data_IF_597411067529
#
_entry.id   IF_597411067529
#
_cell.length_a   1.000
_cell.length_b   1.000
_cell.length_c   1.000
_cell.angle_alpha   90.00
_cell.angle_beta   90.00
_cell.angle_gamma   90.00
#
_symmetry.space_group_name_H-M   'P 1'
#
loop_
_entity.id
_entity.type
_entity.pdbx_description
1 polymer ?
#
# COMPACT_ATOMS: atom_id res chain seq x y z
N UNK A 1 -6.29 7.23 -14.68
CA UNK A 1 -7.17 6.24 -13.84
C UNK A 1 -7.37 6.73 -12.23
N UNK A 2 -8.17 6.65 -11.57
CA UNK A 2 -8.37 6.90 -10.31
C UNK A 2 -9.06 6.09 -9.30
N UNK A 3 -8.29 6.00 -7.72
CA UNK A 3 -9.36 5.64 -6.73
C UNK A 3 -9.25 6.41 -5.61
N UNK A 4 -10.10 6.12 -5.11
CA UNK A 4 -10.59 6.45 -3.49
C UNK A 4 -10.69 5.71 -2.10
N UNK A 5 -10.16 5.92 -0.95
CA UNK A 5 -10.87 5.52 0.10
C UNK A 5 -11.39 6.58 0.53
N UNK A 6 -12.64 6.70 1.33
CA UNK A 6 -13.30 6.85 2.14
C UNK A 6 -13.88 6.43 3.28
N UNK A 7 -13.25 7.04 4.31
CA UNK A 7 -13.65 6.23 5.60
C UNK A 7 -15.03 6.56 6.12
N UNK A 8 -15.89 6.22 7.35
CA UNK A 8 -16.70 6.23 7.75
C UNK A 8 -16.71 7.68 8.29
N UNK A 9 -15.39 7.86 9.38
CA UNK A 9 -14.79 8.69 9.72
C UNK A 9 -13.35 9.21 9.59
N UNK A 10 -12.84 10.45 8.85
CA UNK A 10 -11.20 10.48 9.22
C UNK A 10 -10.88 10.90 7.63
N UNK A 11 -9.73 11.47 7.54
CA UNK A 11 -9.24 11.81 6.10
C UNK A 11 -9.40 10.84 4.85
N UNK A 12 -9.82 11.34 3.58
CA UNK A 12 -9.87 10.54 2.72
C UNK A 12 -8.60 10.47 1.74
N UNK A 13 -8.21 9.17 1.44
CA UNK A 13 -6.56 8.93 0.68
C UNK A 13 -7.35 8.71 -0.95
N UNK A 14 -6.99 10.11 -2.10
CA UNK A 14 -7.16 9.74 -2.95
C UNK A 14 -6.07 9.87 -3.95
N UNK A 15 -6.27 8.78 -5.14
CA UNK A 15 -5.25 8.54 -5.71
C UNK A 15 -5.93 8.75 -7.52
N UNK A 16 -4.55 9.66 -7.99
CA UNK A 16 -4.57 9.61 -9.81
C UNK A 16 -3.89 9.53 -10.89
N UNK A 17 -3.76 8.75 -11.44
CA UNK A 17 -2.71 8.73 -12.74
C UNK A 17 -3.15 9.64 -13.53
N UNK A 18 -1.81 10.67 -14.16
CA UNK A 18 -1.59 11.62 -14.78
C UNK A 18 -1.53 11.38 -16.15
N UNK A 19 -1.66 12.11 -17.16
CA UNK A 19 -0.99 11.98 -18.87
C UNK A 19 -0.07 11.47 -18.71
N UNK A 20 0.93 11.40 -18.09
CA UNK A 20 2.31 11.57 -18.09
C UNK A 20 2.97 9.89 -16.93
N UNK A 21 1.66 9.12 -17.01
CA UNK A 21 1.46 8.08 -16.08
C UNK A 21 2.32 8.06 -14.69
N UNK A 22 2.09 9.18 -14.01
CA UNK A 22 2.62 9.85 -13.27
C UNK A 22 1.26 9.36 -11.63
N UNK A 23 1.52 8.46 -10.74
CA UNK A 23 0.86 8.32 -10.09
C UNK A 23 1.02 9.08 -9.06
N UNK A 24 -0.10 9.93 -8.27
CA UNK A 24 -0.20 10.80 -7.18
C UNK A 24 -1.35 10.54 -6.32
N UNK A 25 -0.99 11.02 -5.43
CA UNK A 25 -2.12 11.06 -3.93
C UNK A 25 -2.29 12.11 -3.73
N UNK A 26 -3.17 12.38 -2.68
CA UNK A 26 -3.90 13.24 -2.30
C UNK A 26 -4.54 12.76 -0.95
N UNK A 27 -3.91 13.61 -0.18
CA UNK A 27 -4.66 13.36 1.68
C UNK A 27 -5.72 14.48 1.48
N UNK A 28 -6.99 13.92 2.39
CA UNK A 28 -7.96 15.29 2.82
C UNK A 28 -7.96 16.19 1.39
N UNK A 29 -8.19 15.97 0.26
CA UNK A 29 -7.85 17.25 -0.92
C UNK A 29 -7.42 18.24 -0.53
N UNK A 30 -6.10 17.88 0.16
CA UNK A 30 -4.49 18.77 -0.02
C UNK A 30 -3.78 18.30 -1.57
N UNK A 31 -3.38 19.26 -1.43
CA UNK A 31 -2.29 19.41 -3.07
C UNK A 31 -1.64 17.96 -3.20
N UNK A 32 -1.63 17.88 -4.53
CA UNK A 32 -1.48 16.27 -4.82
C UNK A 32 0.30 16.26 -4.53
N UNK A 33 0.75 14.42 -3.94
CA UNK A 33 2.13 14.73 -4.27
C UNK A 33 2.39 13.03 -4.76
N UNK A 34 3.71 13.04 -4.93
CA UNK A 34 3.71 11.42 -5.75
C UNK A 34 3.24 10.49 -4.79
N UNK A 35 2.34 9.46 -5.38
CA UNK A 35 2.38 8.43 -4.32
C UNK A 35 3.62 7.93 -3.32
N UNK A 36 4.66 7.65 -4.07
CA UNK A 36 5.80 6.92 -3.01
C UNK A 36 6.17 8.05 -2.36
N UNK A 37 5.99 8.98 -2.17
CA UNK A 37 5.97 9.74 -0.85
C UNK A 37 5.27 9.69 0.18
N UNK A 38 4.33 9.15 0.19
CA UNK A 38 3.37 8.33 1.30
C UNK A 38 4.04 6.43 0.91
N UNK A 39 4.65 5.84 0.35
CA UNK A 39 5.34 5.05 0.76
C UNK A 39 6.64 5.06 1.80
N UNK A 40 7.78 5.84 1.36
CA UNK A 40 8.41 6.23 2.11
C UNK A 40 8.28 6.85 3.28
N UNK A 41 7.38 7.71 4.04
CA UNK A 41 6.52 8.06 4.78
C UNK A 41 5.81 7.08 6.03
N UNK A 42 5.59 6.05 5.05
CA UNK A 42 5.15 4.76 5.93
C UNK A 42 6.29 3.76 6.29
N UNK A 43 7.78 4.00 5.81
CA UNK A 43 9.21 3.09 6.20
C UNK A 43 9.32 2.53 4.91
N UNK A 44 9.07 2.76 3.75
CA UNK A 44 9.59 2.22 2.43
C UNK A 44 11.01 3.95 2.10
N UNK A 45 11.79 3.55 2.93
CA UNK A 45 12.84 5.24 2.88
C UNK A 45 13.28 5.32 1.40
N UNK A 46 13.76 4.07 0.86
CA UNK A 46 14.51 3.77 -0.46
C UNK A 46 14.03 3.47 -1.72
N UNK A 47 14.08 4.20 -2.80
CA UNK A 47 13.49 3.49 -4.06
C UNK A 47 14.00 2.21 -4.24
N UNK A 48 14.72 1.33 -4.26
CA UNK A 48 14.83 0.04 -4.07
C UNK A 48 13.82 -0.70 -3.26
N UNK A 49 13.95 -0.43 -2.23
CA UNK A 49 12.56 -1.15 -1.10
C UNK A 49 11.54 -0.74 -1.71
N UNK A 50 11.15 0.27 -2.13
CA UNK A 50 9.45 0.33 -2.19
C UNK A 50 9.49 -0.31 -4.33
N UNK A 51 10.62 -0.49 -5.13
CA UNK A 51 10.78 -1.38 -6.35
C UNK A 51 10.54 -2.90 -5.63
N UNK A 52 11.25 -3.72 -4.76
CA UNK A 52 11.16 -4.94 -4.27
C UNK A 52 9.53 -5.32 -3.95
N UNK A 53 9.01 -4.22 -3.44
CA UNK A 53 7.30 -4.81 -3.13
C UNK A 53 6.22 -4.29 -3.77
N UNK A 54 6.60 -3.66 -4.35
CA UNK A 54 5.73 -3.39 -5.80
C UNK A 54 5.69 -3.60 -7.06
N UNK A 55 7.10 -4.30 -7.32
CA UNK A 55 7.53 -5.00 -8.67
C UNK A 55 7.85 -3.71 -9.44
N UNK A 56 9.02 -3.82 -10.90
CA UNK A 56 9.48 -2.70 -11.53
C UNK A 56 8.36 -2.51 -12.53
N UNK A 57 7.55 -1.48 -12.76
CA UNK A 57 6.90 -0.90 -13.82
C UNK A 57 6.78 0.05 -14.00
N UNK A 58 7.04 0.68 -15.46
CA UNK A 58 7.05 2.08 -16.05
C UNK A 58 6.06 3.52 -15.18
N UNK A 59 4.81 2.75 -14.61
CA UNK A 59 4.26 3.93 -13.82
C UNK A 59 4.97 4.41 -12.38
N UNK A 60 5.62 2.93 -11.99
CA UNK A 60 6.16 3.11 -10.68
C UNK A 60 7.76 4.16 -10.65
N UNK A 61 8.44 4.02 -11.82
CA UNK A 61 9.56 4.68 -12.40
C UNK A 61 9.10 5.86 -12.46
N UNK A 62 8.20 6.61 -12.94
CA UNK A 62 8.11 7.67 -13.44
C UNK A 62 7.31 8.60 -12.30
N UNK A 63 7.04 8.02 -11.27
CA UNK A 63 6.62 8.07 -10.28
C UNK A 63 7.69 9.00 -9.26
N UNK A 64 8.50 7.35 -8.81
CA UNK A 64 9.93 7.85 -8.72
C UNK A 64 10.85 9.21 -8.63
N UNK A 65 10.88 8.99 -10.09
CA UNK A 65 11.66 9.89 -10.79
C UNK A 65 11.18 11.37 -10.16
N UNK A 66 9.85 11.28 -10.12
CA UNK A 66 9.00 12.61 -9.80
C UNK A 66 8.94 13.09 -8.43
N UNK A 67 9.33 12.01 -7.77
CA UNK A 67 9.58 12.21 -6.27
C UNK A 67 11.08 12.94 -5.71
N UNK A 68 10.65 13.86 -5.03
CA UNK A 68 11.86 14.91 -4.55
C UNK A 68 12.17 14.42 -3.07
N UNK A 69 11.67 13.25 -2.43
CA UNK A 69 12.12 12.72 -0.97
C UNK A 69 12.83 11.77 -1.27
N UNK A 70 13.99 11.27 -0.31
CA UNK A 70 15.18 10.09 -0.99
C UNK A 70 15.31 9.56 0.62
N UNK A 71 14.26 9.99 1.44
CA UNK A 71 14.20 8.90 2.68
C UNK A 71 12.51 9.32 3.41
N UNK A 72 12.62 8.79 4.83
CA UNK A 72 11.59 8.21 5.83
C UNK A 72 11.18 10.07 6.18
N UNK A 73 11.92 10.33 6.50
CA UNK A 73 11.99 11.89 7.29
C UNK A 73 11.96 13.02 6.21
N UNK A 74 12.36 13.01 5.43
CA UNK A 74 12.06 14.09 4.36
C UNK A 74 10.58 13.97 3.51
N UNK A 75 10.14 12.76 3.93
CA UNK A 75 8.60 12.14 3.01
C UNK A 75 7.65 12.67 3.94
N UNK A 76 8.01 12.39 5.28
CA UNK A 76 7.43 12.60 6.57
C UNK A 76 6.84 14.95 6.84
N UNK A 77 7.73 14.88 6.05
CA UNK A 77 8.28 16.87 6.10
C UNK A 77 7.45 16.81 5.50
N UNK A 78 7.58 16.79 3.61
CA UNK A 78 6.96 17.16 2.66
C UNK A 78 5.13 16.79 2.85
N UNK A 79 4.84 15.71 3.89
CA UNK A 79 3.35 15.76 3.36
C UNK A 79 2.79 16.55 4.43
N UNK A 80 3.61 16.73 5.94
CA UNK A 80 3.31 17.67 6.81
C UNK A 80 3.50 19.29 6.02
N UNK A 81 4.07 19.65 5.59
CA UNK A 81 4.07 21.26 4.59
C UNK A 81 2.36 21.23 3.79
N UNK A 82 2.36 20.12 3.20
CA UNK A 82 1.03 20.02 2.20
C UNK A 82 -0.05 20.04 3.27
N UNK A 83 -0.38 19.51 4.45
CA UNK A 83 -1.13 19.09 5.50
C UNK A 83 -1.52 20.54 6.30
N UNK A 84 0.08 21.14 6.90
CA UNK A 84 -0.13 22.51 7.39
C UNK A 84 0.66 23.31 6.86
N UNK A 85 -0.13 24.04 5.74
CA UNK A 85 1.45 24.81 4.96
C UNK A 85 1.39 26.17 6.18
N UNK A 86 2.95 26.67 6.40
CA UNK A 86 3.65 28.03 7.12
C UNK A 86 3.53 27.53 8.69
N UNK A 87 3.48 26.07 9.04
CA UNK A 87 4.14 25.40 10.49
C UNK A 87 5.08 24.76 10.10
N UNK A 88 6.21 25.50 10.72
CA UNK A 88 7.35 25.12 10.61
C UNK A 88 7.65 23.36 11.12
N UNK A 89 7.79 22.92 10.30
CA UNK A 89 8.20 21.10 10.12
C UNK A 89 9.29 20.35 11.02
N UNK A 90 8.64 19.89 12.30
CA UNK A 90 9.50 18.73 12.66
C UNK A 90 8.78 16.91 12.33
N UNK A 91 10.17 16.75 12.44
CA UNK A 91 10.05 15.06 12.04
C UNK A 91 9.01 14.13 13.12
N UNK A 92 9.17 14.36 14.19
CA UNK A 92 8.46 14.02 15.62
C UNK A 92 6.63 14.59 15.35
N UNK A 93 6.71 15.81 14.91
CA UNK A 93 5.05 16.36 14.19
C UNK A 93 4.24 16.22 13.26
N UNK A 94 5.34 15.47 12.04
CA UNK A 94 5.12 15.53 11.05
C UNK A 94 4.81 13.92 11.22
N UNK A 95 5.09 12.54 12.10
CA UNK A 95 4.97 11.09 12.33
C UNK A 95 3.28 11.23 13.42
N UNK A 96 3.79 12.29 14.61
CA UNK A 96 2.54 12.38 14.91
C UNK A 96 1.13 12.75 14.47
N UNK A 97 1.16 13.56 13.62
CA UNK A 97 0.35 13.94 12.51
C UNK A 97 -0.47 13.08 11.58
N UNK A 98 -0.16 12.86 11.10
CA UNK A 98 0.13 11.53 10.03
C UNK A 98 -0.51 10.02 10.57
N UNK A 99 0.31 10.26 11.99
CA UNK A 99 -0.33 8.78 12.66
C UNK A 99 -1.86 8.76 13.37
N UNK A 100 -2.17 10.31 14.11
CA UNK A 100 -3.77 10.77 14.45
C UNK A 100 -4.27 10.61 13.37
N UNK A 101 -3.91 10.78 12.02
CA UNK A 101 -4.81 11.00 11.05
C UNK A 101 -5.02 9.63 10.00
N UNK A 102 -4.96 8.75 10.37
CA UNK A 102 -4.85 7.32 9.59
C UNK A 102 -4.93 5.76 10.37
N UNK A 103 -3.86 6.02 11.79
CA UNK A 103 -3.82 4.91 12.86
C UNK A 103 -4.47 5.23 14.13
N UNK A 104 -5.05 6.17 14.39
CA UNK A 104 -5.62 6.71 15.53
C UNK A 104 -7.06 6.10 15.13
N UNK A 105 -7.38 5.20 16.00
CA UNK A 105 -8.91 4.36 16.03
C UNK A 105 -10.16 5.47 16.32
N UNK A 106 -9.83 6.55 16.92
CA UNK A 106 -10.78 7.67 17.18
C UNK A 106 -10.84 8.75 16.32
N UNK A 107 -9.53 8.95 15.84
CA UNK A 107 -9.76 9.81 14.32
C UNK A 107 -10.01 9.19 13.32
N UNK A 108 -10.05 7.75 12.96
CA UNK A 108 -9.47 7.02 11.54
C UNK A 108 -10.93 5.90 11.68
N UNK A 109 -11.61 5.72 10.66
CA UNK A 109 -12.72 4.38 10.99
C UNK A 109 -13.60 4.27 9.70
N UNK A 110 -13.43 3.09 9.36
CA UNK A 110 -14.15 2.53 8.05
C UNK A 110 -15.54 1.91 8.54
N UNK A 111 -16.00 1.69 9.89
CA UNK A 111 -16.80 1.08 10.34
C UNK A 111 -16.81 -0.26 9.61
N UNK A 112 -18.05 -1.04 10.22
CA UNK A 112 -18.60 -2.68 9.48
C UNK A 112 -18.38 -2.18 8.10
N UNK A 113 -19.42 -1.63 7.80
CA UNK A 113 -19.48 -1.85 6.04
C UNK A 113 -18.37 -1.64 5.15
N UNK A 114 -17.97 -0.25 5.68
CA UNK A 114 -16.27 0.19 4.64
C UNK A 114 -15.40 -1.31 4.81
N UNK A 115 -15.37 -1.39 5.62
CA UNK A 115 -14.14 -2.73 5.98
C UNK A 115 -14.37 -3.96 5.79
N UNK A 116 -15.82 -4.47 5.66
CA UNK A 116 -16.83 -5.51 4.68
C UNK A 116 -16.09 -5.32 3.33
N UNK A 117 -16.91 -3.89 2.43
CA UNK A 117 -16.36 -3.88 0.87
C UNK A 117 -14.96 -3.55 0.75
N UNK A 118 -13.75 -3.10 1.35
CA UNK A 118 -12.63 -2.63 1.21
C UNK A 118 -12.06 -4.30 1.36
N UNK A 119 -12.07 -5.07 2.49
CA UNK A 119 -11.94 -6.36 2.26
C UNK A 119 -12.29 -7.30 0.92
N UNK A 120 -13.77 -6.97 0.42
CA UNK A 120 -14.43 -7.71 -0.26
C UNK A 120 -13.79 -7.40 -1.85
N UNK A 121 -13.29 -6.01 -2.09
CA UNK A 121 -12.74 -5.49 -3.53
C UNK A 121 -11.39 -5.48 -3.46
N UNK A 122 -10.60 -5.61 -2.37
CA UNK A 122 -8.74 -5.52 -2.19
C UNK A 122 -8.93 -7.48 -2.34
N UNK A 123 -9.56 -8.62 -1.69
CA UNK A 123 -9.59 -9.76 -2.03
C UNK A 123 -8.70 -10.57 -3.59
N UNK A 124 -7.39 -11.08 -2.45
CA UNK A 124 -6.38 -11.65 -3.89
C UNK A 124 -6.93 -12.06 -4.48
N UNK A 125 -7.94 -13.06 -4.41
CA UNK A 125 -8.95 -13.71 -5.41
C UNK A 125 -9.55 -13.33 -6.35
N UNK A 126 -9.93 -12.19 -5.82
CA UNK A 126 -10.33 -11.41 -7.33
C UNK A 126 -9.07 -10.91 -8.38
N UNK A 127 -7.75 -11.10 -7.71
CA UNK A 127 -6.58 -10.24 -8.93
C UNK A 127 -5.79 -11.70 -9.32
N UNK A 128 -6.09 -12.88 -8.64
CA UNK A 128 -5.43 -14.39 -9.20
C UNK A 128 -6.63 -14.74 -10.23
N UNK A 129 -7.78 -14.45 -10.43
CA UNK A 129 -8.60 -15.40 -11.68
C UNK A 129 -8.31 -14.91 -12.80
N UNK A 130 -7.88 -16.02 -13.39
CA UNK A 130 -7.30 -16.19 -14.83
C UNK A 130 -6.00 -15.33 -15.14
N UNK A 131 -5.09 -15.71 -14.01
CA UNK A 131 -3.88 -15.56 -13.99
C UNK A 131 -3.10 -17.17 -13.88
N UNK A 132 -2.15 -16.45 -14.36
CA UNK A 132 -0.96 -18.15 -14.57
C UNK A 132 0.11 -18.26 -13.34
N UNK A 133 -0.01 -19.04 -12.37
CA UNK A 133 0.90 -19.28 -11.71
C UNK A 133 2.50 -19.11 -12.11
N UNK A 134 3.13 -18.08 -11.34
CA UNK A 134 4.90 -17.98 -11.80
C UNK A 134 5.40 -19.10 -11.25
N UNK A 135 5.40 -19.45 -9.84
CA UNK A 135 6.03 -19.95 -9.18
C UNK A 135 4.93 -21.59 -8.54
N UNK A 136 5.88 -22.42 -8.50
CA UNK A 136 5.15 -23.72 -7.77
C UNK A 136 4.59 -23.33 -6.57
N UNK A 137 3.13 -23.52 -5.93
CA UNK A 137 2.85 -23.30 -4.82
C UNK A 137 3.16 -24.63 -4.13
N UNK A 138 3.84 -24.96 -2.60
CA UNK A 138 3.59 -25.91 -1.93
C UNK A 138 3.22 -25.23 -0.62
N UNK A 139 2.85 -26.37 0.00
CA UNK A 139 2.33 -26.34 1.50
C UNK A 139 3.64 -26.81 2.39
N UNK A 140 4.01 -25.40 3.33
CA UNK A 140 5.26 -25.84 3.82
C UNK A 140 5.20 -26.64 5.23
N UNK A 141 3.55 -27.03 5.47
CA UNK A 141 4.03 -28.72 6.57
C UNK A 141 3.56 -29.99 6.03
N UNK A 142 3.21 -30.03 5.01
CA UNK A 142 2.63 -31.69 4.20
C UNK A 142 3.72 -31.29 3.26
N UNK A 143 4.57 -30.46 2.65
CA UNK A 143 5.35 -30.69 1.23
C UNK A 143 4.89 -30.58 0.02
N UNK A 144 3.06 -30.93 0.21
CA UNK A 144 2.16 -30.65 -0.66
C UNK A 144 1.97 -29.86 -1.86
N UNK A 145 2.36 -30.08 -3.16
CA UNK A 145 2.06 -29.15 -4.55
C UNK A 145 0.89 -28.73 -4.52
N UNK A 146 0.31 -27.95 -4.32
CA UNK A 146 -0.69 -26.63 -4.26
C UNK A 146 -1.33 -26.87 -5.45
N UNK A 147 -0.29 -25.98 -6.25
CA UNK A 147 -0.44 -25.95 -7.77
C UNK A 147 1.12 -26.04 -8.07
N UNK A 148 1.62 -25.94 -9.84
CA UNK A 148 2.27 -26.25 -10.54
C UNK A 148 2.47 -24.73 -11.25
N UNK A 149 4.12 -24.26 -11.20
CA UNK A 149 4.40 -23.20 -12.15
C UNK A 149 3.57 -23.79 -13.48
N UNK A 150 2.99 -22.47 -14.19
CA UNK A 150 2.09 -22.82 -15.71
C UNK A 150 0.35 -23.00 -14.78
N UNK A 151 0.04 -23.30 -14.07
CA UNK A 151 -1.26 -23.37 -13.86
C UNK A 151 -2.12 -22.01 -14.04
N UNK A 152 -3.30 -22.44 -15.01
CA UNK A 152 -4.34 -21.09 -14.84
C UNK A 152 -4.88 -21.49 -13.92
N UNK A 153 -5.27 -19.88 -12.93
CA UNK A 153 -6.12 -20.15 -11.98
C UNK A 153 -8.00 -20.22 -12.40
N UNK A 154 -8.35 -20.97 -12.46
CA UNK A 154 -9.55 -20.86 -12.81
C UNK A 154 -10.50 -20.62 -11.51
N UNK A 155 -11.76 -20.96 -11.37
CA UNK A 155 -12.72 -20.77 -9.93
C UNK A 155 -12.42 -22.19 -9.71
N UNK A 156 -12.59 -22.83 -10.30
CA UNK A 156 -12.23 -24.43 -9.48
C UNK A 156 -11.21 -24.32 -8.05
N UNK A 157 -10.25 -24.33 -9.10
CA UNK A 157 -8.61 -24.17 -8.96
C UNK A 157 -8.55 -23.27 -7.38
N UNK A 158 -9.02 -21.69 -8.12
CA UNK A 158 -8.60 -20.95 -7.00
C UNK A 158 -9.74 -21.20 -5.56
N UNK A 159 -10.18 -21.35 -6.04
CA UNK A 159 -11.10 -21.91 -5.17
C UNK A 159 -10.61 -22.89 -3.87
N UNK A 160 -10.18 -23.93 -4.58
CA UNK A 160 -9.41 -24.80 -3.76
C UNK A 160 -8.24 -24.19 -2.45
N UNK A 161 -7.36 -23.20 -3.59
CA UNK A 161 -6.09 -22.74 -2.87
C UNK A 161 -6.41 -21.66 -2.13
N UNK A 162 -7.70 -20.67 -2.18
CA UNK A 162 -7.91 -19.70 -0.98
C UNK A 162 -7.78 -20.10 0.25
N UNK A 163 -8.18 -20.89 1.14
CA UNK A 163 -7.99 -21.40 2.11
C UNK A 163 -6.24 -21.24 2.16
N UNK A 164 -5.39 -21.91 1.52
CA UNK A 164 -3.92 -21.83 1.92
C UNK A 164 -3.54 -20.51 2.07
N UNK A 165 -3.84 -20.02 0.84
CA UNK A 165 -3.58 -18.21 0.86
C UNK A 165 -3.68 -17.50 1.98
N UNK A 166 -4.70 -17.92 2.68
CA UNK A 166 -5.61 -17.18 3.53
C UNK A 166 -4.42 -17.15 5.34
N UNK A 167 -3.85 -18.65 5.09
CA UNK A 167 -2.77 -19.36 6.18
C UNK A 167 -1.52 -18.40 5.40
N UNK A 168 -1.42 -17.55 4.71
CA UNK A 168 -0.37 -16.71 4.19
C UNK A 168 0.87 -17.71 3.72
N UNK A 169 -0.02 -18.77 2.82
CA UNK A 169 0.87 -19.66 1.97
C UNK A 169 1.32 -18.96 0.62
N UNK A 170 2.92 -19.07 0.51
CA UNK A 170 3.41 -18.03 -0.59
C UNK A 170 3.20 -16.08 -0.43
N UNK A 171 3.17 -15.63 0.59
CA UNK A 171 2.96 -14.58 0.81
C UNK A 171 4.40 -14.31 1.72
N UNK A 172 5.18 -13.34 1.29
CA UNK A 172 6.51 -12.93 1.95
C UNK A 172 5.95 -11.50 3.22
N UNK A 173 6.25 -11.62 3.90
CA UNK A 173 6.39 -10.83 5.40
C UNK A 173 7.64 -9.53 4.96
N UNK A 174 7.51 -8.56 5.11
CA UNK A 174 8.28 -7.65 5.18
C UNK A 174 8.38 -6.32 6.19
N UNK A 175 9.45 -6.55 6.97
CA UNK A 175 9.32 -5.53 8.37
C UNK A 175 9.81 -4.66 7.96
N UNK A 176 9.26 -3.49 8.31
CA UNK A 176 9.86 -2.27 8.60
C UNK A 176 10.40 -1.61 9.36
N UNK A 177 11.91 -0.51 8.89
CA UNK A 177 12.59 0.11 10.10
C UNK A 177 12.32 1.50 9.62
N UNK A 178 11.86 2.21 10.82
CA UNK A 178 11.27 3.62 10.81
C UNK A 178 10.47 3.75 9.92
N UNK A 179 9.52 5.08 10.17
CA UNK A 179 8.52 5.59 9.75
C UNK A 179 7.16 5.78 10.39
N UNK A 180 6.14 6.31 10.15
CA UNK A 180 4.86 6.79 10.81
C UNK A 180 4.09 5.43 11.99
N UNK A 181 4.91 4.00 11.69
CA UNK A 181 4.18 3.02 12.85
C UNK A 181 5.41 2.37 13.53
N UNK A 182 6.38 3.08 13.81
CA UNK A 182 7.89 2.74 14.57
C UNK A 182 7.39 3.46 16.21
N UNK A 183 7.49 2.65 16.66
CA UNK A 183 7.34 2.71 18.47
C UNK A 183 8.78 3.28 18.75
N UNK A 184 8.91 4.28 19.47
CA UNK A 184 10.05 4.41 20.01
C UNK A 184 10.50 3.39 21.44
#
# INVERSE_FOLDING_TARGET
FGATVIPNRGAWLEYETDAKDIVYVRIDRTRKLPATVLLRALGFGSDQEIIDILGDNEYLRNTLEKDNTDSTEKALLEIYERLRPGEPPTVESAKSLLYSRFFDAKRYDLANVGRYKMNKKLHIKNRLFNQTIAETLVDPETGEILAEKGTVLDRRNLDRLIPYLEKGIGFRTLSQVGGVLEED
#
